data_IF_809476835397
#
_entry.id   IF_809476835397
#
_cell.length_a   1.000
_cell.length_b   1.000
_cell.length_c   1.000
_cell.angle_alpha   90.00
_cell.angle_beta   90.00
_cell.angle_gamma   90.00
#
_symmetry.space_group_name_H-M   'P 1'
#
loop_
_entity.id
_entity.type
_entity.pdbx_description
1 polymer ?
#
# COMPACT_ATOMS: atom_id res chain seq x y z
N UNK A 1 1.28 -23.15 4.39
CA UNK A 1 0.96 -23.31 3.00
C UNK A 1 1.34 -24.04 2.00
N UNK A 2 0.28 -25.07 1.35
CA UNK A 2 0.91 -26.07 0.56
C UNK A 2 1.37 -25.58 -0.92
N UNK A 3 1.79 -26.01 -1.74
CA UNK A 3 2.85 -25.23 -2.87
C UNK A 3 1.59 -24.82 -3.90
N UNK A 4 0.51 -25.63 -3.67
CA UNK A 4 -0.47 -25.21 -4.59
C UNK A 4 -1.55 -23.76 -4.05
N UNK A 5 -1.79 -23.79 -2.72
CA UNK A 5 -2.41 -22.71 -2.43
C UNK A 5 -1.25 -21.26 -2.36
N UNK A 6 0.12 -21.70 -2.29
CA UNK A 6 1.11 -20.32 -2.91
C UNK A 6 1.14 -20.29 -3.65
N UNK A 7 0.71 -20.94 -5.00
CA UNK A 7 0.64 -20.44 -6.44
C UNK A 7 -0.36 -20.17 -6.11
N UNK A 8 -1.56 -20.32 -5.76
CA UNK A 8 -2.99 -19.93 -5.98
C UNK A 8 -2.70 -18.15 -5.40
N UNK A 9 -2.37 -18.47 -4.14
CA UNK A 9 -2.15 -16.68 -3.40
C UNK A 9 -1.04 -16.15 -4.23
N UNK A 10 -0.21 -16.20 -4.83
CA UNK A 10 1.06 -15.58 -5.76
C UNK A 10 -0.10 -15.43 -6.61
N UNK A 11 -0.93 -15.94 -7.36
CA UNK A 11 -1.85 -15.74 -7.97
C UNK A 11 -2.85 -14.55 -8.49
N UNK A 12 -2.91 -14.28 -7.43
CA UNK A 12 -3.99 -13.37 -6.71
C UNK A 12 -3.21 -11.81 -6.81
N UNK A 13 -1.92 -11.54 -5.74
CA UNK A 13 -0.68 -10.56 -5.48
C UNK A 13 -0.31 -10.42 -7.02
N UNK A 14 0.13 -11.15 -8.38
CA UNK A 14 0.66 -10.46 -9.36
C UNK A 14 -0.49 -10.16 -10.60
N UNK A 15 -1.10 -10.54 -10.25
CA UNK A 15 -2.45 -9.80 -11.06
C UNK A 15 -3.19 -9.08 -10.43
N UNK A 16 -2.89 -7.88 -9.38
CA UNK A 16 -3.67 -6.70 -8.71
C UNK A 16 -3.55 -5.84 -9.71
N UNK A 17 -4.31 -4.91 -9.69
CA UNK A 17 -4.80 -3.85 -10.36
C UNK A 17 -3.48 -2.86 -10.62
N UNK A 18 -2.54 -2.22 -9.61
CA UNK A 18 -1.44 -1.88 -9.95
C UNK A 18 -0.20 -2.21 -11.18
N UNK A 19 -0.64 -3.24 -11.44
CA UNK A 19 -0.32 -3.34 -12.39
C UNK A 19 -0.33 -2.97 -13.98
N UNK A 20 -2.01 -2.88 -14.00
CA UNK A 20 -2.28 -2.40 -15.15
C UNK A 20 -2.38 -0.88 -15.13
N UNK A 21 -2.29 -0.23 -13.98
CA UNK A 21 -1.80 1.16 -13.52
C UNK A 21 -0.83 1.65 -13.76
N UNK A 22 0.40 0.92 -13.78
CA UNK A 22 1.57 1.01 -14.35
C UNK A 22 1.87 1.18 -15.42
N UNK A 23 0.85 0.39 -16.26
CA UNK A 23 1.03 0.39 -17.68
C UNK A 23 0.26 1.59 -18.05
N UNK A 24 -0.95 1.68 -17.64
CA UNK A 24 -1.57 3.15 -17.67
C UNK A 24 -0.68 4.73 -18.08
N UNK A 25 0.08 4.81 -16.53
CA UNK A 25 0.63 5.64 -16.20
C UNK A 25 2.23 6.19 -16.80
N UNK A 26 2.49 4.77 -17.46
CA UNK A 26 3.85 4.83 -18.41
C UNK A 26 3.24 5.37 -19.65
N UNK A 27 1.97 5.15 -19.94
CA UNK A 27 1.24 5.81 -21.66
C UNK A 27 1.36 7.29 -21.52
N UNK A 28 1.02 7.39 -19.96
CA UNK A 28 0.40 9.16 -19.79
C UNK A 28 1.92 9.43 -19.89
N UNK A 29 3.26 8.98 -18.90
CA UNK A 29 4.39 9.60 -19.28
C UNK A 29 4.74 10.11 -20.65
N UNK A 30 4.81 8.88 -21.65
CA UNK A 30 5.48 8.60 -23.12
C UNK A 30 4.27 9.58 -24.29
N UNK A 31 3.01 10.53 -23.57
CA UNK A 31 2.01 10.76 -24.30
C UNK A 31 2.62 12.49 -23.32
N UNK A 32 3.41 12.40 -22.77
CA UNK A 32 4.01 13.96 -21.78
C UNK A 32 2.25 14.71 -21.46
N UNK A 33 1.65 13.91 -21.00
CA UNK A 33 0.33 14.27 -19.93
C UNK A 33 0.69 15.86 -19.23
N UNK A 34 -0.07 16.47 -19.41
CA UNK A 34 -0.18 17.40 -18.53
C UNK A 34 -0.33 16.96 -17.02
N UNK A 35 -0.10 17.81 -16.35
CA UNK A 35 0.56 17.66 -14.43
C UNK A 35 -1.02 17.01 -14.12
N UNK A 36 -2.35 17.14 -14.35
CA UNK A 36 -3.39 17.22 -13.69
C UNK A 36 -3.56 15.48 -13.92
N UNK A 37 -3.89 15.45 -15.74
CA UNK A 37 -3.93 13.93 -16.06
C UNK A 37 -2.73 12.81 -15.21
N UNK A 38 -1.80 13.16 -14.97
CA UNK A 38 -0.66 12.02 -14.51
C UNK A 38 -0.92 12.28 -12.81
N UNK A 39 -1.36 13.45 -12.26
CA UNK A 39 -1.69 13.39 -10.64
C UNK A 39 -2.75 12.15 -10.66
N UNK A 40 -3.68 12.34 -11.16
CA UNK A 40 -4.83 11.15 -11.97
C UNK A 40 -4.32 9.77 -11.35
N UNK A 41 -3.88 9.68 -12.74
CA UNK A 41 -2.66 8.32 -13.00
C UNK A 41 -1.81 7.50 -11.52
N UNK A 42 -1.08 8.73 -10.92
CA UNK A 42 -0.63 8.40 -10.08
C UNK A 42 -1.13 8.39 -8.84
N UNK A 43 -2.40 8.61 -8.77
CA UNK A 43 -3.51 8.56 -7.45
C UNK A 43 -3.79 7.03 -7.76
N UNK A 44 -4.59 6.51 -8.82
CA UNK A 44 -5.01 5.01 -9.04
C UNK A 44 -3.60 3.79 -8.78
N UNK A 45 -2.67 4.35 -9.64
CA UNK A 45 -1.20 3.62 -9.21
C UNK A 45 -1.06 3.86 -7.78
N UNK A 46 -0.87 4.78 -6.92
CA UNK A 46 -0.67 4.77 -5.38
C UNK A 46 -1.61 3.73 -4.25
N UNK A 47 -3.29 3.90 -5.14
CA UNK A 47 -4.18 3.38 -4.32
C UNK A 47 -4.25 1.67 -4.49
N UNK A 48 -3.70 1.55 -5.80
CA UNK A 48 -3.78 -0.31 -6.10
C UNK A 48 -2.31 -0.60 -5.32
N UNK A 49 -1.38 -0.12 -5.44
CA UNK A 49 -0.10 0.05 -5.00
C UNK A 49 -0.40 -0.52 -3.07
N UNK A 50 -1.12 0.62 -2.42
CA UNK A 50 -1.25 0.80 -1.14
C UNK A 50 -2.25 -0.01 -0.50
N UNK A 51 -3.74 -0.27 -0.89
CA UNK A 51 -4.86 -1.01 -0.60
C UNK A 51 -4.62 -2.41 -0.89
N UNK A 52 -4.07 -3.07 -2.00
CA UNK A 52 -3.98 -4.34 -2.45
C UNK A 52 -2.66 -4.86 -2.11
N UNK A 53 -1.32 -4.27 -3.10
CA UNK A 53 -0.16 -4.85 -3.13
C UNK A 53 0.33 -4.85 -2.01
N UNK A 54 0.55 -4.04 -1.56
CA UNK A 54 1.55 -3.40 0.09
C UNK A 54 1.10 -4.15 1.22
N UNK A 55 -0.63 -4.07 1.48
CA UNK A 55 -1.45 -5.11 2.20
C UNK A 55 -0.69 -6.11 2.61
N UNK A 56 -1.22 -6.76 1.38
CA UNK A 56 -0.65 -8.65 1.45
C UNK A 56 0.50 -8.78 1.73
N UNK A 57 1.60 -8.01 1.02
CA UNK A 57 3.17 -7.80 1.49
C UNK A 57 3.79 -8.11 2.60
N UNK A 58 3.44 -6.54 3.16
CA UNK A 58 3.51 -6.21 4.95
C UNK A 58 3.21 -7.77 5.97
N UNK A 59 2.11 -8.23 5.47
CA UNK A 59 1.27 -9.07 6.01
C UNK A 59 2.37 -10.85 6.36
N UNK A 60 3.09 -10.52 4.97
CA UNK A 60 4.29 -11.76 5.21
C UNK A 60 5.48 -11.04 5.43
N UNK A 61 6.11 -9.92 5.67
CA UNK A 61 7.59 -9.67 6.05
C UNK A 61 8.01 -10.37 6.80
N UNK A 62 7.29 -10.89 8.37
CA UNK A 62 8.23 -11.49 9.13
C UNK A 62 8.41 -13.53 8.75
N UNK A 63 7.35 -13.32 8.15
CA UNK A 63 7.88 -14.61 7.86
C UNK A 63 9.21 -14.65 6.67
N UNK A 64 8.54 -13.94 5.74
CA UNK A 64 9.86 -13.77 4.57
C UNK A 64 11.09 -13.88 5.35
N UNK A 65 11.44 -12.69 5.95
CA UNK A 65 12.28 -12.17 6.35
C UNK A 65 13.16 -13.56 7.26
N UNK A 66 12.25 -14.30 7.84
CA UNK A 66 13.01 -14.96 8.79
C UNK A 66 13.53 -16.50 7.60
N UNK A 67 12.98 -16.23 6.69
CA UNK A 67 13.27 -17.78 5.80
C UNK A 67 14.68 -17.18 4.93
N UNK A 68 14.80 -16.01 4.56
CA UNK A 68 16.26 -14.86 4.32
C UNK A 68 17.56 -15.20 5.00
N UNK A 69 16.90 -15.30 6.42
CA UNK A 69 17.71 -14.69 7.62
C UNK A 69 18.75 -16.24 8.01
N UNK A 70 17.92 -17.54 7.99
CA UNK A 70 18.03 -19.45 7.65
C UNK A 70 18.92 -19.46 6.45
N UNK A 71 18.48 -18.63 5.56
CA UNK A 71 19.03 -19.25 4.20
C UNK A 71 20.37 -18.97 3.40
N UNK A 72 21.39 -19.76 3.36
CA UNK A 72 22.83 -19.84 2.86
C UNK A 72 22.44 -18.87 1.35
N UNK A 73 22.00 -19.65 0.05
CA UNK A 73 21.46 -19.33 -1.00
C UNK A 73 20.91 -18.38 -1.23
N UNK A 74 20.16 -17.48 -0.71
CA UNK A 74 20.03 -16.27 -0.23
C UNK A 74 20.64 -15.01 0.06
N UNK A 75 22.30 -15.30 -0.17
CA UNK A 75 22.87 -14.42 0.33
C UNK A 75 22.85 -12.75 -0.20
N UNK A 76 22.73 -12.88 -1.44
CA UNK A 76 22.23 -11.04 -2.00
C UNK A 76 20.75 -10.39 -1.41
N UNK A 77 19.97 -11.31 -1.43
CA UNK A 77 18.63 -11.13 -0.51
C UNK A 77 19.13 -10.27 0.39
N UNK A 78 19.91 -11.18 1.91
CA UNK A 78 20.26 -10.41 2.60
C UNK A 78 20.54 -9.15 2.85
N UNK A 79 21.62 -9.08 1.89
CA UNK A 79 22.57 -7.84 2.24
C UNK A 79 21.70 -6.87 1.43
N UNK A 80 20.20 -6.73 0.21
CA UNK A 80 19.60 -6.19 0.17
C UNK A 80 18.90 -5.39 1.37
N UNK A 81 18.44 -6.22 2.22
CA UNK A 81 17.53 -5.90 3.61
C UNK A 81 18.21 -5.60 3.90
N UNK A 82 19.43 -5.82 4.44
CA UNK A 82 20.57 -5.48 5.71
C UNK A 82 20.34 -3.47 5.18
N UNK A 83 20.66 -3.20 3.93
CA UNK A 83 21.02 -1.81 3.04
C UNK A 83 19.34 -1.49 3.63
N UNK A 84 18.41 -1.50 3.27
CA UNK A 84 16.96 -1.45 3.75
C UNK A 84 16.69 -0.78 5.27
N UNK A 85 17.23 -2.30 5.85
CA UNK A 85 16.54 -2.11 7.71
C UNK A 85 17.59 -0.90 8.10
N UNK A 86 19.33 -0.79 7.19
CA UNK A 86 20.06 -0.15 7.85
C UNK A 86 19.43 1.92 8.13
N UNK A 87 18.58 1.99 6.84
CA UNK A 87 17.65 3.42 6.42
C UNK A 87 16.17 3.28 7.09
N UNK A 88 15.48 2.54 7.01
CA UNK A 88 14.28 1.81 7.24
C UNK A 88 13.97 2.68 8.65
N UNK A 89 12.40 3.24 8.94
CA UNK A 89 12.40 4.44 9.80
C UNK A 89 11.38 4.12 10.67
N UNK A 90 10.39 3.02 9.71
CA UNK A 90 9.21 2.55 10.08
C UNK A 90 9.29 0.64 10.18
N UNK A 91 8.18 0.52 11.26
CA UNK A 91 7.61 -0.85 11.16
C UNK A 91 6.82 -0.98 10.43
N UNK A 92 6.08 -2.81 9.66
CA UNK A 92 5.12 -2.78 8.88
C UNK A 92 4.03 -2.11 9.44
N UNK A 93 3.54 -2.54 10.55
CA UNK A 93 2.53 -1.43 11.07
C UNK A 93 2.29 -0.50 10.56
N UNK A 94 3.35 0.83 11.71
CA UNK A 94 3.51 1.82 10.98
C UNK A 94 3.47 2.29 9.66
N UNK A 95 3.40 1.71 8.68
CA UNK A 95 3.81 1.54 6.92
C UNK A 95 1.89 1.33 7.04
N UNK A 96 1.14 0.49 7.29
CA UNK A 96 -0.23 -0.08 7.28
C UNK A 96 -0.97 1.15 7.72
N UNK A 97 -0.99 2.00 9.02
CA UNK A 97 -1.55 2.82 9.70
C UNK A 97 -1.08 4.26 8.87
N UNK A 98 -0.37 4.96 8.25
CA UNK A 98 0.04 6.01 7.16
C UNK A 98 -1.05 5.65 6.11
N UNK A 99 -1.11 4.31 4.99
CA UNK A 99 -1.74 4.21 4.21
C UNK A 99 -3.45 4.48 4.50
N UNK A 100 -3.66 4.44 5.95
CA UNK A 100 -5.03 4.28 6.39
C UNK A 100 -5.24 5.92 7.27
N UNK A 101 -4.61 6.79 6.90
CA UNK A 101 -4.47 8.36 7.47
C UNK A 101 -4.28 8.15 8.75
N UNK A 102 -3.98 7.21 9.88
CA UNK A 102 -3.29 7.02 11.10
C UNK A 102 -1.91 7.86 10.81
N UNK A 103 -1.76 8.71 12.18
CA UNK A 103 -0.12 9.02 12.65
C UNK A 103 0.09 8.60 13.32
N UNK A 104 1.68 7.50 12.75
CA UNK A 104 2.31 6.81 13.42
C UNK A 104 3.09 7.73 14.67
N UNK A 105 3.56 7.25 15.38
CA UNK A 105 4.28 7.87 16.65
C UNK A 105 5.84 7.23 15.94
N UNK A 106 6.14 8.46 14.67
CA UNK A 106 7.41 8.83 13.91
C UNK A 106 7.76 7.65 12.88
N UNK A 107 8.95 8.67 12.01
CA UNK A 107 8.62 9.91 11.44
C UNK A 107 7.45 10.23 10.72
N UNK A 108 7.72 10.85 10.41
CA UNK A 108 6.58 12.11 9.46
C UNK A 108 7.19 12.05 8.32
N UNK A 109 6.73 11.35 6.99
CA UNK A 109 7.18 12.01 5.52
C UNK A 109 7.59 13.35 6.02
N UNK A 110 8.55 13.64 5.11
CA UNK A 110 9.09 14.90 5.05
C UNK A 110 8.61 15.80 3.44
N UNK A 111 8.28 15.14 2.57
CA UNK A 111 8.31 15.12 1.26
C UNK A 111 6.60 15.42 1.20
N UNK A 112 6.00 16.15 0.23
CA UNK A 112 3.95 16.14 0.17
C UNK A 112 4.74 15.88 -1.22
N UNK A 113 3.77 15.21 -1.35
CA UNK A 113 3.51 14.72 -3.04
C UNK A 113 3.06 15.93 -3.35
N UNK A 114 2.05 16.52 -3.21
CA UNK A 114 1.07 17.94 -3.66
C UNK A 114 2.15 19.06 -3.91
N UNK A 115 3.24 18.84 -2.68
CA UNK A 115 4.03 20.28 -2.95
C UNK A 115 5.35 20.28 -4.17
N UNK A 116 5.07 18.63 -4.63
CA UNK A 116 6.43 18.99 -5.91
C UNK A 116 6.48 20.02 -6.88
N UNK A 117 7.50 19.65 -7.48
CA UNK A 117 7.57 20.95 -8.43
C UNK A 117 7.05 20.16 -9.83
N UNK A 118 6.80 20.30 -11.22
CA UNK A 118 6.04 19.78 -11.90
C UNK A 118 7.06 18.58 -12.41
N UNK A 119 8.54 19.24 -12.28
CA UNK A 119 9.85 18.19 -12.94
C UNK A 119 9.63 17.42 -11.66
N UNK A 120 9.81 17.43 -10.40
CA UNK A 120 10.17 16.56 -9.05
C UNK A 120 8.99 15.66 -9.59
N UNK A 121 7.92 16.22 -9.50
CA UNK A 121 6.71 14.65 -9.48
C UNK A 121 6.80 13.92 -10.90
N UNK A 122 7.25 14.74 -11.93
CA UNK A 122 7.56 13.63 -13.16
C UNK A 122 8.57 12.56 -13.11
N UNK A 123 9.70 13.18 -12.06
CA UNK A 123 10.43 12.34 -11.99
C UNK A 123 10.14 11.23 -11.03
N UNK A 124 9.74 11.54 -9.85
CA UNK A 124 8.92 10.57 -8.81
C UNK A 124 8.22 9.35 -9.73
N UNK A 125 7.18 9.80 -10.78
CA UNK A 125 6.12 9.07 -11.41
C UNK A 125 6.96 8.28 -12.34
N UNK A 126 8.25 8.57 -12.65
CA UNK A 126 9.60 7.88 -13.85
C UNK A 126 9.90 6.69 -12.91
N UNK A 127 10.46 7.33 -11.66
CA UNK A 127 10.95 6.32 -10.66
C UNK A 127 10.15 5.26 -9.96
N UNK A 128 9.02 5.48 -9.59
CA UNK A 128 8.03 4.74 -9.40
C UNK A 128 7.64 3.58 -11.03
N UNK A 129 7.06 3.94 -11.93
CA UNK A 129 6.86 2.72 -12.60
C UNK A 129 8.14 2.33 -13.32
N UNK A 130 8.96 2.78 -13.43
CA UNK A 130 10.69 1.74 -13.42
C UNK A 130 10.93 1.15 -12.63
N UNK A 131 10.47 0.85 -11.46
CA UNK A 131 10.91 0.13 -10.15
C UNK A 131 11.20 -1.22 -10.55
N UNK A 132 12.32 -1.46 -9.86
CA UNK A 132 12.36 -3.45 -10.31
C UNK A 132 11.74 -4.44 -9.43
N UNK A 133 10.60 -3.75 -8.98
CA UNK A 133 8.74 -4.72 -8.62
C UNK A 133 8.24 -4.97 -9.91
N UNK A 134 8.58 -4.23 -10.79
CA UNK A 134 7.91 -5.02 -12.17
C UNK A 134 8.45 -6.00 -12.62
N UNK A 135 9.72 -5.80 -12.78
CA UNK A 135 10.62 -6.68 -13.29
C UNK A 135 10.50 -8.01 -13.03
N UNK A 136 10.37 -8.05 -11.43
CA UNK A 136 10.78 -9.24 -10.64
C UNK A 136 9.10 -9.80 -10.76
N UNK A 137 7.93 -9.36 -10.50
CA UNK A 137 6.64 -9.73 -11.08
C UNK A 137 6.49 -10.42 -12.28
N UNK A 138 7.49 -10.01 -13.57
CA UNK A 138 7.32 -10.61 -15.08
C UNK A 138 7.96 -12.44 -14.69
N UNK A 139 9.06 -12.39 -13.59
CA UNK A 139 9.58 -13.53 -13.81
C UNK A 139 8.30 -14.35 -12.99
N UNK A 140 8.16 -13.79 -11.83
CA UNK A 140 6.83 -14.40 -11.01
C UNK A 140 6.18 -15.12 -11.68
N UNK A 141 5.44 -14.22 -12.87
CA UNK A 141 4.41 -14.54 -13.86
C UNK A 141 4.80 -15.77 -14.88
N UNK A 142 5.68 -15.87 -15.14
CA UNK A 142 6.22 -16.81 -15.97
C UNK A 142 6.31 -17.89 -15.34
N UNK A 143 6.71 -18.11 -14.51
CA UNK A 143 6.90 -19.21 -13.19
C UNK A 143 5.53 -19.62 -12.71
N UNK A 144 4.66 -19.24 -12.73
CA UNK A 144 3.39 -19.28 -12.23
C UNK A 144 2.68 -20.16 -13.48
N UNK A 145 2.97 -19.71 -14.70
CA UNK A 145 2.58 -20.58 -16.16
C UNK A 145 3.31 -21.67 -16.50
N UNK A 146 4.40 -22.00 -16.07
CA UNK A 146 4.90 -23.05 -16.25
C UNK A 146 4.25 -24.71 -15.02
N UNK A 147 4.47 -26.12 -15.76
CA UNK A 147 3.49 -27.15 -14.86
C UNK A 147 4.34 -27.09 -13.66
N UNK A 148 3.58 -27.56 -12.64
CA UNK A 148 3.37 -27.69 -11.75
C UNK A 148 4.92 -28.83 -11.03
N UNK A 149 5.99 -28.29 -10.70
CA UNK A 149 6.66 -29.86 -10.59
C UNK A 149 7.35 -28.92 -9.28
N UNK A 150 8.25 -29.61 -8.48
CA UNK A 150 9.05 -29.65 -7.52
C UNK A 150 10.25 -28.65 -7.77
N UNK A 151 10.95 -28.92 -8.81
CA UNK A 151 11.94 -27.74 -9.53
C UNK A 151 11.45 -26.39 -9.52
N UNK A 152 10.16 -26.44 -9.91
CA UNK A 152 9.59 -24.94 -10.24
C UNK A 152 8.99 -24.31 -9.40
N UNK A 153 8.52 -25.25 -8.31
CA UNK A 153 8.07 -24.88 -7.33
C UNK A 153 9.25 -24.28 -6.19
N UNK A 154 10.34 -24.32 -6.16
CA UNK A 154 11.57 -23.90 -5.78
C UNK A 154 12.24 -22.44 -6.54
N UNK A 155 12.57 -22.97 -7.88
CA UNK A 155 12.34 -21.45 -8.77
C UNK A 155 11.29 -20.23 -8.44
N UNK A 156 9.72 -20.38 -8.21
CA UNK A 156 8.93 -19.76 -7.95
C UNK A 156 8.92 -18.93 -6.65
N UNK A 157 9.68 -19.88 -5.81
CA UNK A 157 9.33 -19.70 -4.30
C UNK A 157 10.80 -18.22 -4.02
N UNK A 158 12.35 -18.65 -4.77
CA UNK A 158 12.85 -17.39 -5.26
C UNK A 158 12.72 -16.57 -5.87
N UNK A 159 11.43 -16.66 -7.11
CA UNK A 159 11.32 -15.08 -7.39
C UNK A 159 10.27 -14.44 -6.73
N UNK A 160 9.21 -15.43 -5.87
CA UNK A 160 9.02 -14.39 -5.32
C UNK A 160 10.11 -14.09 -3.76
N UNK A 161 10.21 -14.26 -3.48
CA UNK A 161 11.41 -13.47 -2.38
C UNK A 161 12.45 -12.58 -3.12
N UNK A 162 12.52 -12.59 -4.45
CA UNK A 162 13.36 -11.35 -5.03
C UNK A 162 11.87 -10.13 -4.82
N UNK A 163 11.09 -10.49 -5.85
CA UNK A 163 10.17 -9.78 -5.80
C UNK A 163 9.62 -9.29 -4.51
N UNK A 164 9.53 -9.72 -3.15
CA UNK A 164 9.45 -8.98 -2.07
C UNK A 164 10.51 -8.24 -1.93
N UNK A 165 11.30 -8.74 -2.06
CA UNK A 165 12.98 -7.80 -1.60
C UNK A 165 12.82 -6.02 -2.65
N UNK A 166 12.54 -6.32 -3.78
CA UNK A 166 11.64 -5.23 -4.64
C UNK A 166 11.08 -4.55 -3.81
N UNK A 167 9.81 -5.28 -3.22
CA UNK A 167 8.75 -4.03 -2.34
C UNK A 167 9.43 -3.91 -1.40
N UNK A 168 9.92 -3.90 -0.46
CA UNK A 168 10.73 -3.67 0.64
C UNK A 168 11.69 -2.30 0.18
N UNK A 169 12.44 -2.29 -1.18
CA UNK A 169 13.02 -1.35 -1.41
C UNK A 169 12.23 -0.43 -2.05
N UNK A 170 11.01 -0.74 -2.26
CA UNK A 170 9.76 0.83 -2.68
C UNK A 170 9.37 1.18 -1.20
N UNK A 171 8.70 0.53 -0.26
CA UNK A 171 8.49 0.94 0.62
C UNK A 171 9.60 1.85 1.65
N UNK A 172 10.65 1.51 1.54
CA UNK A 172 12.00 2.17 1.73
C UNK A 172 12.30 3.49 1.26
N UNK A 173 12.32 3.91 0.26
CA UNK A 173 11.71 4.97 -1.36
C UNK A 173 10.76 5.37 -0.69
N UNK A 174 9.39 5.27 -0.71
CA UNK A 174 8.24 5.92 -0.29
C UNK A 174 8.67 6.30 1.01
N UNK A 175 8.86 5.89 1.43
CA UNK A 175 9.07 6.22 3.85
C UNK A 175 9.31 7.75 3.48
N UNK A 176 10.02 8.35 2.67
CA UNK A 176 10.35 9.92 2.51
C UNK A 176 9.04 10.88 2.11
N UNK A 177 8.11 9.69 1.31
CA UNK A 177 7.02 10.79 0.69
C UNK A 177 5.44 10.37 1.32
N UNK A 178 5.01 11.79 1.53
CA UNK A 178 3.44 11.78 2.35
C UNK A 178 2.61 12.19 0.89
N UNK A 179 1.68 11.07 0.81
CA UNK A 179 0.42 11.21 -0.39
C UNK A 179 -1.00 11.19 0.99
N UNK A 180 -1.48 12.04 1.03
CA UNK A 180 -3.03 11.74 1.29
C UNK A 180 -3.56 11.84 -0.27
N UNK A 181 -4.37 10.86 -0.15
CA UNK A 181 -5.28 10.83 -1.41
C UNK A 181 -6.36 11.90 -1.27
N UNK A 182 -6.58 12.41 -0.26
CA UNK A 182 -7.89 13.07 0.74
C UNK A 182 -7.35 14.57 0.80
N UNK A 183 -6.14 15.23 0.62
CA UNK A 183 -5.76 16.62 0.37
C UNK A 183 -6.65 17.46 -0.62
N UNK A 184 -7.09 16.48 -1.60
CA UNK A 184 -7.92 17.46 -2.62
C UNK A 184 -9.34 17.12 -2.04
N UNK A 185 -10.14 16.36 -1.59
CA UNK A 185 -11.35 16.31 -1.00
C UNK A 185 -11.73 17.65 -0.16
N UNK A 186 -11.87 18.84 -0.71
CA UNK A 186 -12.49 20.18 -0.14
C UNK A 186 -13.37 19.46 0.75
N UNK A 187 -13.86 19.39 1.54
CA UNK A 187 -15.23 19.24 2.31
C UNK A 187 -15.77 20.15 1.61
N UNK A 188 -16.82 19.99 0.88
CA UNK A 188 -17.72 20.48 0.49
C UNK A 188 -18.77 21.65 1.75
N UNK A 189 -18.47 22.90 1.37
CA UNK A 189 -18.89 24.36 2.27
C UNK A 189 -19.97 23.82 2.77
N UNK A 190 -21.19 23.18 2.47
CA UNK A 190 -22.53 22.68 2.83
C UNK A 190 -21.73 21.67 4.06
N UNK A 191 -21.21 20.64 3.63
CA UNK A 191 -20.87 19.05 4.27
C UNK A 191 -20.14 20.11 5.72
N UNK A 192 -18.97 20.80 5.93
CA UNK A 192 -18.46 21.32 6.82
C UNK A 192 -19.78 22.22 7.41
N UNK A 193 -20.75 23.17 6.69
CA UNK A 193 -21.41 23.94 7.31
C UNK A 193 -22.30 22.73 8.10
N UNK A 194 -22.98 21.58 7.78
CA UNK A 194 -24.01 20.32 8.29
C UNK A 194 -23.30 19.97 9.70
N UNK A 195 -21.97 19.71 9.52
CA UNK A 195 -21.29 19.03 10.43
C UNK A 195 -20.99 20.15 11.49
N UNK A 196 -20.51 21.09 11.30
CA UNK A 196 -20.60 22.44 12.54
C UNK A 196 -21.50 22.31 12.99
N UNK A 197 -22.49 22.55 12.74
CA UNK A 197 -24.09 22.73 12.59
C UNK A 197 -24.69 21.83 13.98
N UNK A 198 -24.27 20.67 13.65
CA UNK A 198 -24.65 19.20 14.46
C UNK A 198 -24.20 19.01 15.38
N UNK A 199 -22.57 19.93 15.36
CA UNK A 199 -21.89 19.82 16.50
C UNK A 199 -21.94 20.61 17.38
N UNK A 200 -22.53 22.19 17.02
CA UNK A 200 -22.77 23.51 17.83
C UNK A 200 -24.61 23.06 18.18
N UNK A 201 -25.19 22.29 17.59
CA UNK A 201 -26.97 21.52 18.42
C UNK A 201 -26.66 20.65 19.41
N UNK A 202 -25.59 19.72 19.22
CA UNK A 202 -24.85 18.82 20.61
C UNK A 202 -24.45 19.41 21.17
N UNK A 203 -23.47 20.54 21.33
CA UNK A 203 -22.76 21.10 22.33
C UNK A 203 -24.02 22.00 22.74
N UNK A 204 -25.18 22.69 22.28
CA UNK A 204 -25.93 23.55 22.68
C UNK A 204 -26.88 22.56 23.75
N UNK A 205 -26.77 20.98 23.58
CA UNK A 205 -28.23 19.99 24.07
C UNK A 205 -29.58 20.13 23.42
N UNK A 206 -29.57 20.91 22.06
CA UNK A 206 -30.89 20.70 21.41
C UNK A 206 -30.97 19.51 20.60
N UNK A 207 -29.77 18.47 20.81
CA UNK A 207 -29.67 17.19 19.89
C UNK A 207 -29.81 16.20 21.46
N UNK A 208 -30.81 15.55 22.08
CA UNK A 208 -30.55 14.59 23.26
C UNK A 208 -29.20 13.48 22.59
N UNK A 209 -28.70 13.24 23.46
CA UNK A 209 -27.40 12.23 23.83
C UNK A 209 -28.19 11.01 23.60
N UNK A 210 -28.28 10.21 22.76
CA UNK A 210 -28.89 8.54 22.83
C UNK A 210 -27.34 8.01 22.86
N UNK A 211 -27.61 6.41 23.69
CA UNK A 211 -26.45 5.82 23.87
C UNK A 211 -26.50 4.98 23.05
N UNK A 212 -25.09 3.98 22.23
CA UNK A 212 -24.91 2.73 21.39
C UNK A 212 -26.06 2.10 21.60
N UNK A 213 -26.15 1.88 23.17
CA UNK A 213 -27.15 0.66 23.39
C UNK A 213 -28.91 1.21 23.32
N UNK A 214 -28.93 2.30 23.05
CA UNK A 214 -30.25 2.59 23.17
C UNK A 214 -30.55 2.93 21.09
N UNK A 215 -29.43 2.98 20.79
CA UNK A 215 -30.19 3.19 19.20
C UNK A 215 -30.19 1.44 18.56
N UNK A 216 -28.85 0.72 19.37
CA UNK A 216 -28.69 -1.12 19.19
C UNK A 216 -30.10 -1.54 18.96
N UNK A 217 -31.01 -1.22 20.80
CA UNK A 217 -31.85 -1.89 20.60
C UNK A 217 -33.21 -1.38 20.08
N UNK A 218 -33.30 -0.34 19.54
CA UNK A 218 -34.38 0.50 18.68
C UNK A 218 -34.08 -0.06 17.02
N UNK A 219 -32.57 -0.29 16.64
CA UNK A 219 -32.62 -1.19 15.36
C UNK A 219 -32.53 -3.10 15.71
N UNK A 220 -32.88 -2.99 16.53
CA UNK A 220 -33.02 -4.79 16.50
C UNK A 220 -32.08 -5.49 16.62
N UNK A 221 -30.63 -4.79 16.51
CA UNK A 221 -29.17 -5.23 17.13
C UNK A 221 -28.42 -5.20 18.54
N UNK A 222 -28.50 -6.51 18.59
CA UNK A 222 -27.50 -7.09 19.94
C UNK A 222 -26.26 -6.07 20.02
N UNK A 223 -26.39 -5.34 20.91
CA UNK A 223 -24.54 -4.11 21.23
C UNK A 223 -23.44 -5.90 21.07
N UNK A 224 -22.44 -5.49 20.13
CA UNK A 224 -21.58 -6.48 20.74
C UNK A 224 -20.36 -6.17 21.33
N UNK A 225 -20.46 -7.34 22.66
CA UNK A 225 -19.45 -6.61 23.50
C UNK A 225 -17.93 -6.57 23.19
N UNK A 226 -17.35 -7.13 22.02
CA UNK A 226 -16.51 -6.52 21.58
C UNK A 226 -15.76 -4.68 21.25
N UNK A 227 -16.68 -4.14 21.23
CA UNK A 227 -16.27 -3.07 21.31
C UNK A 227 -16.36 -1.78 22.20
N UNK A 228 -16.42 -2.51 23.85
CA UNK A 228 -16.19 -1.68 24.76
C UNK A 228 -14.71 -1.89 25.56
#
# INVERSE_FOLDING_TARGET
>A
MTPAQFRDWLRLIVNESLFTDRDKLTALLAQNADRETLAEGFREFFESYSYDLAFELDAQEACVLKVLEGSEEFGHLKQRVAAIEAERKTLPIGRQMRRFGGTPNKPVPTIKVADLSDNDFLALTETLVNSELFASREQVVKLIKEPASRVNHVQLQSAFYEFFVCHLELEQFLESYEYDPDERLDISLKVAEEVNRSVADYESGKVKRRSLEEVAEELGVEPDPLYF
#
